data_IF_577963232983
#
_entry.id   IF_577963232983
#
_cell.length_a   1.000
_cell.length_b   1.000
_cell.length_c   1.000
_cell.angle_alpha   90.00
_cell.angle_beta   90.00
_cell.angle_gamma   90.00
#
_symmetry.space_group_name_H-M   'P 1'
#
loop_
_entity.id
_entity.type
_entity.pdbx_description
1 polymer ?
#
# COMPACT_ATOMS: atom_id res chain seq x y z
N UNK A 1 -34.56 -18.32 10.80
CA UNK A 1 -35.80 -18.05 10.60
C UNK A 1 -35.96 -18.75 9.53
N UNK A 2 -36.49 -19.63 9.27
CA UNK A 2 -37.37 -20.09 7.91
C UNK A 2 -37.50 -21.56 7.49
N UNK A 3 -38.49 -22.57 8.29
CA UNK A 3 -38.25 -24.16 8.03
C UNK A 3 -38.63 -23.93 6.60
N UNK A 4 -37.89 -25.00 5.72
CA UNK A 4 -38.68 -26.16 4.57
C UNK A 4 -38.90 -27.46 5.08
N UNK A 5 -39.99 -27.58 5.23
CA UNK A 5 -41.04 -28.46 5.41
C UNK A 5 -40.64 -29.58 4.18
N UNK A 6 -39.60 -30.66 4.35
CA UNK A 6 -39.53 -31.42 3.61
C UNK A 6 -41.25 -32.13 3.91
N UNK A 7 -42.40 -32.30 3.46
CA UNK A 7 -42.77 -33.31 3.41
C UNK A 7 -43.06 -34.82 3.23
N UNK A 8 -42.75 -35.47 4.05
CA UNK A 8 -42.77 -36.86 4.71
C UNK A 8 -43.97 -37.73 3.93
N UNK A 9 -43.74 -38.14 2.36
CA UNK A 9 -44.88 -38.89 2.35
C UNK A 9 -44.48 -40.29 2.40
N UNK A 10 -44.96 -40.43 3.56
CA UNK A 10 -45.41 -41.70 3.74
C UNK A 10 -46.57 -42.52 3.20
N UNK A 11 -46.33 -43.45 2.38
CA UNK A 11 -47.39 -44.25 1.85
C UNK A 11 -47.29 -45.07 2.99
N UNK A 12 -48.46 -45.00 4.09
CA UNK A 12 -48.48 -46.03 5.26
C UNK A 12 -49.78 -46.97 3.92
N UNK A 13 -49.36 -47.74 3.63
CA UNK A 13 -50.81 -48.44 2.70
C UNK A 13 -50.54 -49.17 4.78
N UNK A 14 -52.04 -48.86 5.39
CA UNK A 14 -52.55 -49.68 6.36
C UNK A 14 -53.14 -51.27 5.64
N UNK A 15 -52.46 -52.57 6.18
CA UNK A 15 -53.36 -53.48 6.01
C UNK A 15 -54.44 -53.98 7.47
N UNK A 16 -55.42 -53.53 6.59
CA UNK A 16 -56.32 -53.46 7.41
C UNK A 16 -56.37 -55.28 7.39
N UNK A 17 -56.91 -55.98 8.70
CA UNK A 17 -57.05 -57.39 9.34
C UNK A 17 -57.87 -58.03 7.93
N UNK A 18 -57.82 -59.16 7.31
CA UNK A 18 -58.86 -60.33 7.08
C UNK A 18 -58.00 -61.36 8.07
N UNK A 19 -58.92 -61.47 8.70
CA UNK A 19 -59.17 -62.64 9.22
C UNK A 19 -59.80 -63.57 8.33
N UNK A 20 -59.18 -65.50 8.05
CA UNK A 20 -60.20 -66.24 7.69
C UNK A 20 -59.73 -67.85 7.31
N UNK A 21 -60.04 -68.63 7.93
CA UNK A 21 -59.95 -69.55 7.61
C UNK A 21 -59.99 -70.15 6.10
N UNK A 22 -58.72 -70.70 5.97
CA UNK A 22 -59.28 -71.90 4.73
C UNK A 22 -57.84 -71.38 3.49
N UNK A 23 -56.91 -72.02 3.44
CA UNK A 23 -55.26 -72.53 3.21
C UNK A 23 -55.51 -72.82 1.88
N UNK A 24 -56.67 -72.40 1.04
CA UNK A 24 -56.78 -72.25 -0.80
C UNK A 24 -57.08 -71.15 -1.12
N UNK A 25 -57.18 -70.51 -0.39
CA UNK A 25 -57.89 -68.88 -1.06
C UNK A 25 -56.53 -68.06 -0.73
N UNK A 26 -55.82 -68.39 -0.08
CA UNK A 26 -54.17 -67.50 0.62
C UNK A 26 -53.22 -67.65 -0.49
N UNK A 27 -53.38 -68.72 -1.27
CA UNK A 27 -52.24 -68.91 -2.25
C UNK A 27 -52.40 -68.47 -3.13
N UNK A 28 -53.66 -67.78 -3.76
CA UNK A 28 -54.20 -67.81 -4.97
C UNK A 28 -54.07 -65.97 -4.74
N UNK A 29 -54.49 -65.36 -3.28
CA UNK A 29 -54.20 -63.84 -3.36
C UNK A 29 -52.75 -63.39 -2.93
N UNK A 30 -52.01 -64.18 -2.26
CA UNK A 30 -50.79 -63.84 -2.80
C UNK A 30 -50.01 -64.47 -4.15
N UNK A 31 -50.41 -65.22 -4.73
CA UNK A 31 -50.04 -65.17 -6.29
C UNK A 31 -50.22 -63.94 -7.10
N UNK A 32 -51.13 -63.68 -6.93
CA UNK A 32 -51.45 -62.30 -7.92
C UNK A 32 -51.04 -60.78 -6.91
N UNK A 33 -50.42 -60.61 -5.75
CA UNK A 33 -50.43 -59.70 -4.95
C UNK A 33 -48.46 -59.87 -5.33
N UNK A 34 -47.96 -60.88 -5.63
CA UNK A 34 -46.94 -61.42 -5.55
C UNK A 34 -46.51 -60.73 -7.68
N UNK A 35 -47.12 -61.35 -8.23
CA UNK A 35 -47.40 -60.92 -10.09
C UNK A 35 -47.58 -59.73 -9.95
N UNK A 36 -48.49 -59.00 -9.50
CA UNK A 36 -48.36 -57.31 -9.64
C UNK A 36 -47.53 -56.69 -9.04
N UNK A 37 -46.79 -57.16 -8.20
CA UNK A 37 -45.25 -56.99 -7.47
C UNK A 37 -44.06 -56.60 -8.69
N UNK A 38 -43.95 -58.01 -8.89
CA UNK A 38 -42.84 -58.07 -10.08
C UNK A 38 -43.36 -58.07 -11.30
N UNK A 39 -44.28 -57.78 -11.55
CA UNK A 39 -44.47 -57.75 -13.18
C UNK A 39 -44.70 -55.99 -13.24
N UNK A 40 -44.93 -55.40 -12.88
CA UNK A 40 -45.77 -53.81 -12.68
C UNK A 40 -45.26 -52.93 -11.83
N UNK A 41 -44.87 -53.13 -10.03
CA UNK A 41 -44.52 -52.30 -9.35
C UNK A 41 -42.89 -52.06 -9.53
N UNK A 42 -42.30 -53.02 -9.58
CA UNK A 42 -41.19 -53.47 -9.31
C UNK A 42 -40.32 -52.42 -11.10
N UNK A 43 -40.59 -52.96 -12.24
CA UNK A 43 -40.50 -52.36 -13.21
C UNK A 43 -40.74 -50.57 -13.01
N UNK A 44 -41.74 -50.34 -12.81
CA UNK A 44 -42.03 -49.26 -12.68
C UNK A 44 -41.03 -48.78 -11.72
N UNK A 45 -40.99 -48.90 -10.40
CA UNK A 45 -39.73 -48.20 -9.98
C UNK A 45 -38.66 -48.01 -10.30
N UNK A 46 -38.47 -49.28 -10.87
CA UNK A 46 -36.68 -48.99 -11.76
C UNK A 46 -36.84 -47.86 -12.46
N UNK A 47 -38.01 -48.35 -13.68
CA UNK A 47 -38.37 -46.87 -14.64
C UNK A 47 -37.97 -45.80 -13.98
N UNK A 48 -38.63 -44.85 -12.88
CA UNK A 48 -38.54 -43.87 -11.97
C UNK A 48 -37.09 -43.72 -11.78
N UNK A 49 -36.72 -44.94 -10.96
CA UNK A 49 -35.25 -44.49 -10.95
C UNK A 49 -34.09 -44.38 -11.73
N UNK A 50 -34.37 -44.99 -12.75
CA UNK A 50 -33.64 -44.86 -13.89
C UNK A 50 -33.34 -43.46 -14.32
N UNK A 51 -35.06 -42.93 -14.64
CA UNK A 51 -35.18 -41.70 -15.24
C UNK A 51 -34.46 -40.08 -14.20
N UNK A 52 -34.51 -40.71 -13.12
CA UNK A 52 -34.02 -40.02 -12.18
C UNK A 52 -32.76 -39.53 -12.13
N UNK A 53 -31.85 -40.93 -11.77
CA UNK A 53 -30.38 -40.87 -12.42
C UNK A 53 -30.09 -40.50 -13.35
N UNK A 54 -30.99 -40.95 -14.66
CA UNK A 54 -30.78 -39.61 -15.68
C UNK A 54 -30.72 -38.59 -15.80
N UNK A 55 -31.62 -37.92 -14.49
CA UNK A 55 -31.71 -36.22 -14.72
C UNK A 55 -30.87 -35.79 -13.65
N UNK A 56 -30.46 -36.50 -13.01
CA UNK A 56 -28.87 -36.17 -11.56
C UNK A 56 -27.82 -36.02 -12.84
N UNK A 57 -27.56 -37.31 -13.57
CA UNK A 57 -26.79 -37.15 -14.51
C UNK A 57 -26.46 -35.31 -15.40
N UNK A 58 -27.67 -35.45 -15.77
CA UNK A 58 -27.71 -34.20 -16.61
C UNK A 58 -26.90 -33.22 -15.44
N UNK A 59 -27.82 -33.02 -14.80
CA UNK A 59 -27.36 -31.95 -13.82
C UNK A 59 -26.27 -31.82 -13.32
N UNK A 60 -25.63 -32.70 -13.05
CA UNK A 60 -23.94 -33.11 -12.05
C UNK A 60 -23.44 -32.56 -13.49
N UNK A 61 -23.11 -33.04 -14.84
CA UNK A 61 -22.85 -32.34 -16.06
C UNK A 61 -22.92 -30.99 -16.78
N UNK A 62 -24.16 -30.70 -16.04
CA UNK A 62 -24.10 -28.82 -16.52
C UNK A 62 -23.34 -28.40 -15.06
N UNK A 63 -23.73 -28.74 -14.10
CA UNK A 63 -23.23 -27.88 -12.99
C UNK A 63 -21.41 -27.92 -12.69
N UNK A 64 -21.09 -29.18 -13.43
CA UNK A 64 -19.67 -29.25 -13.71
C UNK A 64 -19.03 -28.58 -14.79
N UNK A 65 -19.63 -28.10 -15.80
CA UNK A 65 -19.25 -27.53 -17.02
C UNK A 65 -19.91 -25.64 -16.71
N UNK A 66 -20.56 -25.66 -16.01
CA UNK A 66 -20.83 -24.27 -15.59
C UNK A 66 -19.60 -23.80 -14.37
N UNK A 67 -18.97 -24.46 -13.28
CA UNK A 67 -18.00 -24.72 -12.66
C UNK A 67 -16.35 -24.06 -13.37
N UNK A 68 -16.67 -25.43 -14.35
CA UNK A 68 -15.40 -25.11 -15.30
C UNK A 68 -15.29 -23.69 -16.08
N UNK A 69 -16.55 -23.16 -16.30
CA UNK A 69 -16.50 -22.40 -17.07
C UNK A 69 -16.14 -20.89 -16.06
N UNK A 70 -16.51 -21.01 -14.86
CA UNK A 70 -16.38 -20.08 -13.89
C UNK A 70 -14.86 -20.04 -13.73
N UNK A 71 -14.37 -21.43 -13.16
CA UNK A 71 -12.65 -21.15 -13.07
C UNK A 71 -12.11 -20.42 -14.03
N UNK A 72 -12.18 -20.88 -15.36
CA UNK A 72 -11.73 -20.18 -16.76
C UNK A 72 -11.93 -18.59 -16.21
N UNK A 73 -13.24 -18.00 -16.31
CA UNK A 73 -13.55 -16.80 -15.55
C UNK A 73 -12.69 -16.23 -14.96
N UNK A 74 -12.77 -16.67 -13.81
CA UNK A 74 -11.59 -16.05 -12.38
C UNK A 74 -10.17 -15.85 -13.00
N UNK A 75 -9.76 -17.09 -13.58
CA UNK A 75 -8.14 -17.03 -14.16
C UNK A 75 -7.73 -15.92 -15.53
N UNK A 76 -8.96 -15.39 -15.95
CA UNK A 76 -8.60 -14.78 -16.83
C UNK A 76 -9.04 -13.11 -16.11
N UNK A 77 -9.89 -13.55 -15.19
CA UNK A 77 -9.60 -11.99 -14.24
C UNK A 77 -8.16 -11.51 -13.34
N UNK A 78 -7.75 -13.24 -12.65
CA UNK A 78 -6.63 -12.38 -12.00
C UNK A 78 -5.33 -12.29 -12.77
N UNK A 79 -5.37 -12.96 -14.03
CA UNK A 79 -4.69 -12.48 -15.20
C UNK A 79 -5.04 -10.97 -15.50
N UNK A 80 -5.65 -10.58 -15.71
CA UNK A 80 -6.40 -9.31 -16.14
C UNK A 80 -6.07 -8.18 -15.03
N UNK A 81 -6.18 -8.37 -13.81
CA UNK A 81 -5.63 -7.66 -11.93
C UNK A 81 -4.64 -7.66 -12.14
N UNK A 82 -3.47 -8.65 -12.72
CA UNK A 82 -2.33 -8.89 -12.15
C UNK A 82 -1.72 -8.15 -13.72
N UNK A 83 -2.06 -7.78 -14.61
CA UNK A 83 -1.54 -6.96 -15.83
C UNK A 83 -1.81 -5.74 -15.60
N UNK A 84 -3.21 -5.00 -14.86
CA UNK A 84 -3.41 -3.78 -14.84
C UNK A 84 -2.79 -3.41 -13.63
N UNK A 85 -2.48 -3.63 -12.78
CA UNK A 85 -1.27 -3.71 -11.94
C UNK A 85 -0.07 -3.26 -12.06
N UNK A 86 0.46 -4.63 -12.72
CA UNK A 86 1.71 -4.30 -13.69
C UNK A 86 2.22 -2.43 -14.24
N UNK A 87 1.05 -2.52 -15.09
CA UNK A 87 0.93 -1.23 -15.91
C UNK A 87 0.91 -0.08 -14.99
N UNK A 88 -0.16 -0.32 -13.72
CA UNK A 88 0.04 0.79 -12.67
C UNK A 88 1.00 1.51 -12.22
N UNK A 89 1.41 0.31 -11.94
CA UNK A 89 2.67 0.52 -10.84
C UNK A 89 4.25 0.82 -11.56
N UNK A 90 3.74 0.85 -13.32
CA UNK A 90 4.70 1.54 -13.99
C UNK A 90 4.74 3.06 -14.52
N UNK A 91 3.23 3.67 -14.55
CA UNK A 91 3.03 4.42 -14.53
C UNK A 91 3.23 5.33 -13.31
N UNK A 92 3.19 5.26 -12.16
CA UNK A 92 3.43 5.98 -10.80
C UNK A 92 4.77 5.79 -10.92
N UNK A 93 5.86 4.41 -11.29
CA UNK A 93 7.41 5.02 -11.26
C UNK A 93 7.03 5.69 -12.35
N UNK A 94 7.09 6.05 -13.62
CA UNK A 94 7.03 6.70 -14.45
C UNK A 94 6.97 8.52 -14.15
N UNK A 95 5.42 8.60 -13.39
CA UNK A 95 5.18 9.76 -12.72
C UNK A 95 6.45 10.26 -11.61
N UNK A 96 6.48 9.41 -10.70
CA UNK A 96 7.51 9.96 -9.90
C UNK A 96 9.15 10.05 -10.20
N UNK A 97 9.48 9.28 -11.40
CA UNK A 97 10.53 10.00 -11.57
C UNK A 97 10.71 11.47 -12.61
N UNK A 98 9.08 11.48 -13.15
CA UNK A 98 9.11 12.79 -13.74
C UNK A 98 8.82 14.13 -12.55
N UNK A 99 8.69 13.64 -11.40
CA UNK A 99 8.44 14.83 -10.15
C UNK A 99 9.53 15.12 -9.74
N UNK A 100 10.78 13.90 -9.51
CA UNK A 100 11.99 13.68 -9.40
C UNK A 100 12.82 14.65 -9.71
N UNK A 101 12.47 14.34 -11.66
CA UNK A 101 13.32 15.46 -12.58
C UNK A 101 12.76 16.81 -12.34
N UNK A 102 11.46 17.12 -12.22
CA UNK A 102 11.25 18.31 -12.46
C UNK A 102 11.81 18.66 -10.54
N UNK A 103 11.19 18.62 -9.42
CA UNK A 103 12.17 19.13 -8.21
C UNK A 103 13.55 18.96 -8.39
N UNK A 104 14.06 18.59 -9.22
CA UNK A 104 15.86 18.76 -9.33
C UNK A 104 16.11 19.51 -10.39
N UNK A 105 15.07 20.17 -10.71
CA UNK A 105 15.75 21.22 -12.19
C UNK A 105 15.42 22.18 -11.41
N UNK A 106 14.55 22.56 -10.64
CA UNK A 106 14.49 23.82 -10.15
C UNK A 106 14.42 23.81 -8.24
N UNK A 107 15.24 23.03 -7.84
CA UNK A 107 15.56 22.97 -6.64
C UNK A 107 16.09 24.41 -5.72
N UNK A 108 15.94 25.34 -6.23
CA UNK A 108 16.04 26.69 -5.82
C UNK A 108 15.77 27.63 -6.42
N UNK A 109 15.39 28.67 -5.83
CA UNK A 109 14.44 30.00 -6.19
C UNK A 109 15.71 31.25 -6.24
N UNK A 110 16.08 31.89 -7.25
CA UNK A 110 17.34 32.14 -7.60
C UNK A 110 17.37 33.33 -6.44
N UNK A 111 18.83 33.53 -5.69
CA UNK A 111 19.01 34.22 -4.53
C UNK A 111 18.17 33.97 -2.81
N UNK A 112 17.46 32.77 -3.08
CA UNK A 112 17.21 31.85 -2.22
C UNK A 112 17.65 31.60 -1.38
N UNK A 113 18.40 30.69 -0.19
CA UNK A 113 18.98 29.61 0.13
C UNK A 113 18.32 28.64 0.62
N UNK A 114 16.75 28.71 0.87
CA UNK A 114 15.83 27.63 1.07
C UNK A 114 15.77 27.15 -0.28
N UNK A 115 15.62 25.81 -0.22
CA UNK A 115 15.23 25.07 -1.40
C UNK A 115 13.57 25.26 -1.46
N UNK A 116 13.08 25.21 -2.96
CA UNK A 116 11.80 25.56 -3.27
C UNK A 116 10.89 24.32 -2.40
N UNK A 117 10.16 25.02 -1.90
CA UNK A 117 8.62 24.25 -1.38
C UNK A 117 8.98 24.29 0.60
N UNK A 118 10.40 24.34 0.64
CA UNK A 118 11.04 24.05 1.95
C UNK A 118 11.57 24.97 3.04
N UNK A 119 10.74 26.17 2.63
CA UNK A 119 11.53 27.48 2.98
C UNK A 119 10.26 27.83 4.11
N UNK A 120 9.52 27.07 4.64
CA UNK A 120 8.40 27.15 5.59
C UNK A 120 8.95 27.66 6.97
N UNK A 121 10.31 27.11 7.57
CA UNK A 121 11.16 27.26 8.84
C UNK A 121 12.53 27.85 8.27
N UNK A 122 13.07 28.70 8.30
CA UNK A 122 13.81 29.43 8.51
C UNK A 122 14.88 29.94 9.79
N UNK A 123 16.08 29.70 9.37
CA UNK A 123 16.80 29.88 10.54
C UNK A 123 16.57 31.55 11.27
N UNK A 124 16.37 31.77 12.20
CA UNK A 124 15.73 33.07 13.30
C UNK A 124 14.56 32.59 13.84
N UNK A 125 13.66 31.69 13.16
CA UNK A 125 12.28 31.42 13.34
C UNK A 125 12.05 30.26 14.78
N UNK A 126 10.75 30.61 15.48
CA UNK A 126 10.92 30.38 16.55
C UNK A 126 10.53 28.67 15.96
N UNK A 127 11.29 27.74 17.29
CA UNK A 127 10.95 26.21 17.20
C UNK A 127 9.50 25.74 16.96
N UNK A 128 8.42 26.74 18.05
CA UNK A 128 7.16 26.35 17.96
C UNK A 128 6.79 26.40 16.21
N UNK A 129 7.16 26.95 15.02
CA UNK A 129 6.53 26.73 13.82
C UNK A 129 7.29 25.69 13.06
N UNK A 130 8.25 25.03 13.69
CA UNK A 130 8.10 23.66 13.12
C UNK A 130 6.98 22.77 13.40
N UNK A 131 6.76 22.63 14.60
CA UNK A 131 5.22 22.14 14.98
C UNK A 131 4.06 22.49 14.03
N UNK A 132 4.21 23.01 14.21
CA UNK A 132 3.10 23.88 12.87
C UNK A 132 3.08 23.88 11.27
N UNK A 133 4.51 23.45 11.09
CA UNK A 133 5.10 23.77 9.74
C UNK A 133 4.50 22.03 8.82
N UNK A 134 4.66 21.00 9.94
CA UNK A 134 5.01 20.06 9.98
C UNK A 134 3.63 18.88 10.56
N UNK A 135 3.18 17.87 9.82
CA UNK A 135 2.47 16.99 10.74
C UNK A 135 3.12 15.89 11.73
N UNK A 136 2.83 15.99 12.85
CA UNK A 136 3.43 15.09 14.22
C UNK A 136 4.39 14.18 13.79
N UNK A 137 3.70 13.47 12.92
CA UNK A 137 3.92 12.07 12.38
C UNK A 137 5.37 11.91 12.05
N UNK A 138 5.53 13.07 10.94
CA UNK A 138 7.11 13.48 9.99
C UNK A 138 8.12 13.83 11.43
N UNK A 139 8.11 14.64 12.75
CA UNK A 139 8.80 15.04 13.48
C UNK A 139 9.32 14.24 14.14
N UNK A 140 10.55 14.39 14.39
CA UNK A 140 11.30 13.02 15.62
C UNK A 140 12.40 14.64 16.12
N UNK A 141 11.99 14.55 17.49
CA UNK A 141 12.80 15.59 18.82
C UNK A 141 14.13 14.67 18.69
N UNK A 142 14.94 15.19 18.92
CA UNK A 142 16.30 15.00 19.67
C UNK A 142 16.09 15.36 20.91
N UNK A 143 16.53 14.17 22.35
CA UNK A 143 16.46 14.25 23.46
C UNK A 143 16.92 15.83 23.85
N UNK A 144 16.33 16.74 24.57
CA UNK A 144 16.16 17.68 24.97
C UNK A 144 17.31 18.11 25.85
N UNK A 145 17.74 16.81 26.38
CA UNK A 145 19.14 17.21 27.41
C UNK A 145 20.48 17.48 26.48
N UNK A 146 20.27 17.14 25.55
CA UNK A 146 21.18 17.70 24.66
C UNK A 146 21.70 19.14 24.50
N UNK A 147 23.59 19.70 24.52
CA UNK A 147 23.83 21.01 24.51
C UNK A 147 23.21 21.66 22.75
N UNK A 148 22.92 21.32 22.09
CA UNK A 148 22.43 21.22 20.54
C UNK A 148 20.74 20.50 20.76
N UNK A 149 19.65 21.14 21.04
CA UNK A 149 18.66 20.18 20.89
C UNK A 149 18.24 20.33 19.21
N UNK A 150 17.48 19.28 18.50
CA UNK A 150 17.30 19.08 17.29
C UNK A 150 16.03 18.83 16.84
N UNK A 151 15.12 19.29 15.92
CA UNK A 151 14.02 18.46 15.42
C UNK A 151 14.64 17.82 13.64
N UNK A 152 14.38 16.69 13.88
CA UNK A 152 14.38 16.19 12.40
C UNK A 152 12.93 16.01 11.57
N UNK A 153 12.97 16.03 10.19
CA UNK A 153 11.58 16.13 9.47
C UNK A 153 12.16 15.30 8.26
N UNK A 154 11.24 14.57 8.23
CA UNK A 154 11.41 13.26 7.40
C UNK A 154 10.32 13.68 6.00
N UNK A 155 10.29 12.28 5.11
CA UNK A 155 9.47 12.73 3.59
C UNK A 155 8.64 13.72 3.55
N UNK A 156 10.04 15.28 2.94
CA UNK A 156 9.41 16.54 2.93
C UNK A 156 9.91 16.71 0.60
N UNK A 157 10.67 15.98 0.59
CA UNK A 157 11.20 15.72 -0.50
C UNK A 157 11.32 14.72 -0.80
N UNK A 158 11.28 13.97 -2.49
CA UNK A 158 12.27 13.62 -3.25
C UNK A 158 13.89 13.75 -3.51
N UNK A 159 14.33 14.98 -3.46
CA UNK A 159 15.39 15.28 -3.29
C UNK A 159 16.72 15.00 -2.04
N UNK A 160 15.69 15.42 -0.58
CA UNK A 160 16.39 15.83 0.34
C UNK A 160 15.30 13.70 1.74
N UNK A 161 16.90 13.47 1.86
CA UNK A 161 15.98 12.35 3.03
C UNK A 161 15.41 13.19 3.92
N UNK A 162 16.27 13.92 4.48
CA UNK A 162 15.50 14.81 5.87
C UNK A 162 16.34 16.36 6.11
N UNK A 163 15.48 16.84 6.82
CA UNK A 163 15.28 17.89 7.39
C UNK A 163 15.97 18.12 8.76
N UNK A 164 17.44 18.66 9.11
CA UNK A 164 17.38 18.94 10.71
C UNK A 164 17.31 20.44 11.20
N UNK A 165 16.58 20.56 11.69
CA UNK A 165 16.49 21.88 12.52
C UNK A 165 17.13 22.12 13.91
N UNK A 166 17.98 22.80 14.38
CA UNK A 166 18.88 22.95 15.49
C UNK A 166 18.44 24.16 15.74
N UNK A 167 18.35 24.81 17.45
CA UNK A 167 18.01 25.46 18.27
C UNK A 167 18.74 25.81 18.79
N UNK A 168 18.69 26.93 19.32
CA UNK A 168 19.03 27.23 20.65
C UNK A 168 18.45 27.18 21.79
N UNK A 169 18.43 26.86 22.46
CA UNK A 169 17.59 26.06 24.25
C UNK A 169 17.11 27.42 24.76
N UNK A 170 18.12 28.20 25.12
CA UNK A 170 17.56 29.25 25.51
C UNK A 170 16.54 30.53 25.46
N UNK A 171 17.00 30.65 23.45
CA UNK A 171 16.06 31.34 22.95
C UNK A 171 15.14 30.99 22.04
N UNK A 172 15.12 29.31 21.96
CA UNK A 172 13.94 28.50 21.17
C UNK A 172 14.14 28.93 19.83
N UNK A 173 15.15 29.90 19.44
CA UNK A 173 14.85 30.25 17.77
C UNK A 173 15.86 29.31 17.39
N UNK A 174 15.60 28.82 16.14
CA UNK A 174 16.29 27.77 14.60
C UNK A 174 17.61 28.74 15.04
N UNK A 175 18.85 27.54 14.57
CA UNK A 175 19.99 28.08 14.71
C UNK A 175 20.40 27.93 13.26
N UNK A 176 19.93 26.82 13.29
CA UNK A 176 20.29 26.21 12.04
C UNK A 176 19.31 25.26 11.09
N UNK A 177 19.45 25.27 9.90
CA UNK A 177 18.57 24.43 8.63
C UNK A 177 19.51 23.21 8.20
N UNK A 178 19.48 22.08 8.10
CA UNK A 178 20.57 21.15 7.45
C UNK A 178 19.47 20.80 6.46
N UNK A 179 20.22 20.57 5.05
CA UNK A 179 19.20 19.62 4.29
C UNK A 179 20.26 18.26 3.66
N UNK A 180 19.81 17.37 4.73
CA UNK A 180 20.53 15.85 3.88
C UNK A 180 20.42 15.48 2.51
N UNK A 181 20.95 15.20 1.11
CA UNK A 181 20.74 14.59 0.14
C UNK A 181 20.11 13.51 0.43
N UNK A 182 19.04 13.07 -0.62
CA UNK A 182 19.32 11.43 -0.50
C UNK A 182 20.19 10.57 -1.17
N UNK A 183 21.00 9.43 -0.46
CA UNK A 183 22.07 8.77 -1.26
C UNK A 183 21.27 8.35 -3.01
N UNK A 184 19.98 8.31 -3.20
CA UNK A 184 19.46 8.00 -4.48
C UNK A 184 20.09 8.60 -5.77
N UNK A 185 20.69 9.81 -5.43
CA UNK A 185 21.70 10.85 -6.46
C UNK A 185 22.46 10.37 -6.66
N UNK A 186 23.38 9.42 -7.15
CA UNK A 186 24.66 8.68 -7.19
C UNK A 186 25.99 9.75 -8.08
N UNK A 187 25.26 11.16 -8.18
CA UNK A 187 26.11 12.22 -8.38
C UNK A 187 25.94 13.63 -7.10
N UNK A 188 25.23 13.11 -6.18
CA UNK A 188 24.95 14.22 -5.37
C UNK A 188 25.75 15.76 -5.21
N UNK A 189 27.37 14.61 -5.21
CA UNK A 189 28.10 16.39 -5.02
C UNK A 189 28.23 17.64 -5.32
N UNK A 190 28.32 17.16 -7.13
CA UNK A 190 28.19 17.56 -8.18
C UNK A 190 26.53 18.46 -8.40
N UNK A 191 25.72 17.61 -8.10
CA UNK A 191 24.33 18.06 -8.32
C UNK A 191 23.93 19.27 -7.13
N UNK A 192 24.09 19.44 -6.14
CA UNK A 192 23.92 20.25 -4.93
C UNK A 192 24.76 21.58 -5.04
N UNK A 193 26.13 20.93 -5.64
CA UNK A 193 27.35 22.56 -5.74
C UNK A 193 26.65 23.15 -6.98
N UNK A 194 26.19 22.69 -7.98
CA UNK A 194 25.89 22.91 -9.37
C UNK A 194 24.83 24.02 -8.84
N UNK A 195 23.67 23.41 -8.27
CA UNK A 195 22.45 24.01 -7.63
C UNK A 195 22.31 24.88 -7.32
N UNK A 196 23.11 25.13 -6.37
CA UNK A 196 23.78 26.12 -4.79
C UNK A 196 24.50 27.43 -5.70
N UNK A 197 25.05 26.84 -6.53
CA UNK A 197 26.27 28.00 -7.57
C UNK A 197 25.22 28.92 -8.23
N UNK A 198 24.18 28.08 -9.17
CA UNK A 198 23.19 28.85 -9.89
C UNK A 198 22.65 29.86 -9.13
N UNK A 199 22.09 29.26 -7.85
CA UNK A 199 21.15 29.92 -7.26
C UNK A 199 21.56 31.14 -6.18
N UNK A 200 22.90 30.88 -5.93
CA UNK A 200 23.62 31.60 -5.26
C UNK A 200 24.84 32.88 -5.19
N UNK A 201 25.15 32.23 -6.63
CA UNK A 201 26.65 32.41 -6.94
C UNK A 201 27.92 31.87 -6.93
N UNK A 202 29.14 31.82 -6.96
CA UNK A 202 29.96 31.33 -7.12
C UNK A 202 30.12 31.24 -5.23
N UNK A 203 31.11 29.81 -4.69
CA UNK A 203 30.91 30.02 -3.72
C UNK A 203 32.43 30.30 -2.83
N UNK A 204 33.08 30.42 -2.03
CA UNK A 204 34.00 30.11 -1.43
C UNK A 204 34.56 28.60 -1.27
N UNK A 205 35.90 28.20 -1.62
CA UNK A 205 35.96 26.62 -1.60
C UNK A 205 37.02 26.52 -0.23
N UNK A 206 36.67 25.60 0.77
CA UNK A 206 37.43 25.33 2.31
C UNK A 206 38.71 24.44 1.46
N UNK A 207 39.20 24.51 2.53
CA UNK A 207 40.69 23.32 2.08
C UNK A 207 40.25 21.69 2.95
N UNK A 208 38.93 21.57 3.03
CA UNK A 208 38.25 20.37 3.74
C UNK A 208 37.49 20.04 2.12
N UNK A 209 38.13 18.89 1.77
CA UNK A 209 37.45 18.31 0.64
C UNK A 209 35.80 17.97 1.01
N UNK A 210 35.15 18.44 -0.50
CA UNK A 210 33.98 18.61 -1.24
C UNK A 210 33.24 20.05 -0.22
N UNK A 211 33.63 20.76 0.52
CA UNK A 211 33.45 22.14 1.35
C UNK A 211 33.36 23.06 0.63
N UNK A 212 32.07 23.75 0.88
CA UNK A 212 31.65 24.59 0.26
C UNK A 212 30.86 26.28 1.01
N UNK A 213 31.16 27.57 0.76
CA UNK A 213 30.50 28.83 1.42
C UNK A 213 30.17 29.76 0.42
N UNK A 214 28.43 30.06 0.86
CA UNK A 214 28.48 31.06 0.49
C UNK A 214 27.96 31.83 1.72
N UNK A 215 28.66 33.04 1.11
CA UNK A 215 27.87 34.47 1.97
C UNK A 215 26.58 34.94 2.04
N UNK A 216 25.23 34.70 2.49
CA UNK A 216 24.38 35.55 2.63
C UNK A 216 23.82 36.81 3.57
N UNK A 217 23.72 37.90 3.32
CA UNK A 217 23.85 39.13 4.09
C UNK A 217 22.48 38.84 5.02
N UNK A 218 21.57 38.11 3.83
CA UNK A 218 19.73 38.23 4.46
C UNK A 218 19.60 37.24 5.32
N UNK A 219 19.76 35.77 4.93
CA UNK A 219 19.91 34.84 5.78
C UNK A 219 21.04 34.36 6.35
N UNK A 220 22.22 34.64 6.55
CA UNK A 220 23.10 34.29 7.19
C UNK A 220 23.84 33.64 6.22
N UNK A 221 25.12 32.22 6.47
CA UNK A 221 25.92 31.89 5.86
C UNK A 221 25.46 30.10 5.18
N UNK A 222 25.71 30.01 3.71
CA UNK A 222 25.33 28.53 3.56
C UNK A 222 26.34 27.67 3.32
N UNK A 223 26.42 26.55 3.91
CA UNK A 223 27.61 25.49 3.74
C UNK A 223 26.92 24.47 3.13
N UNK A 224 28.09 23.79 1.63
CA UNK A 224 27.87 22.22 1.42
C UNK A 224 29.00 21.44 2.03
N UNK A 225 28.46 20.56 2.73
CA UNK A 225 29.76 19.75 3.46
C UNK A 225 29.62 18.80 2.87
N UNK A 226 30.76 18.01 2.61
CA UNK A 226 30.93 16.80 2.06
C UNK A 226 30.34 15.94 1.22
N UNK A 227 29.55 17.00 0.13
CA UNK A 227 28.72 17.05 -0.81
C UNK A 227 27.34 16.80 -0.91
N UNK A 228 27.19 16.14 0.48
CA UNK A 228 25.88 15.99 0.77
C UNK A 228 25.13 16.44 1.57
N UNK A 229 25.07 17.46 2.30
CA UNK A 229 25.08 17.85 3.72
C UNK A 229 24.59 19.63 3.14
N UNK A 230 23.91 20.10 2.80
CA UNK A 230 23.47 21.62 2.24
C UNK A 230 22.72 22.46 3.77
N UNK A 231 23.42 23.13 4.19
CA UNK A 231 23.38 24.06 5.37
C UNK A 231 23.25 25.29 5.54
N UNK A 232 22.47 25.91 6.18
CA UNK A 232 22.03 27.48 6.66
C UNK A 232 22.52 27.78 8.01
N UNK A 233 22.96 28.79 8.10
CA UNK A 233 23.85 28.94 9.56
C UNK A 233 23.55 30.65 9.75
N UNK A 234 22.63 30.71 10.97
CA UNK A 234 23.02 32.46 11.36
C UNK A 234 24.56 32.73 11.42
N UNK A 235 24.59 33.83 11.28
CA UNK A 235 26.18 34.32 11.25
C UNK A 235 27.23 34.31 12.61
N UNK A 236 26.52 33.91 13.63
CA UNK A 236 26.95 33.14 14.82
C UNK A 236 27.77 32.61 15.03
N UNK A 237 27.56 31.41 13.69
CA UNK A 237 27.59 29.68 14.41
C UNK A 237 28.47 30.01 12.25
N UNK A 238 29.64 28.68 12.51
CA UNK A 238 29.71 27.91 11.77
C UNK A 238 30.38 26.72 11.24
N UNK A 239 30.04 25.49 10.84
CA UNK A 239 30.56 24.06 10.66
C UNK A 239 31.95 24.23 11.62
N UNK A 240 32.13 23.05 12.42
CA UNK A 240 33.44 23.24 12.84
C UNK A 240 34.84 23.30 12.37
N UNK A 241 34.35 22.22 10.40
CA UNK A 241 34.96 22.22 9.45
C UNK A 241 35.52 23.76 9.07
N UNK A 242 35.31 24.72 9.37
CA UNK A 242 35.06 25.75 8.89
C UNK A 242 36.00 26.93 9.80
N UNK A 243 36.98 26.53 10.36
CA UNK A 243 37.42 27.78 11.48
C UNK A 243 38.62 28.33 10.01
N UNK A 244 38.21 29.80 10.42
CA UNK A 244 38.92 30.60 9.16
C UNK A 244 40.28 31.06 9.99
#
# INVERSE_FOLDING_TARGET
MAEVLMEDNHIKMSLGSIVTTGATLIGGTAGIVIWIFTQYIIPLQISNYTQRNAELEQQATLLNNESSSRKIAIVKLEHELLSFKERRDEEIKKSNNHIKFLESKNLFVLGNPYPYMLDKVKVGDQVAKIKEAYPEGKIEASDVEQSRPYYIVRDVSTVFDRILYSYDFKTQKVTTVSYLVNDEYHDYKEFMLTKATDSLGTPYKSSVRNSYRWSNRKYGDVYLMGGDTYQIMTSDYSPMIWED
#
